data_IF_358429847639
#
_entry.id   IF_358429847639
#
_cell.length_a   1.000
_cell.length_b   1.000
_cell.length_c   1.000
_cell.angle_alpha   90.00
_cell.angle_beta   90.00
_cell.angle_gamma   90.00
#
_symmetry.space_group_name_H-M   'P 1'
#
loop_
_entity.id
_entity.type
_entity.pdbx_description
1 polymer ?
#
# COMPACT_ATOMS: atom_id res chain seq x y z
N UNK A 1 -37.76 -41.67 31.81
CA UNK A 1 -37.97 -40.64 32.00
C UNK A 1 -36.58 -39.93 32.32
N UNK A 2 -35.47 -39.84 32.11
CA UNK A 2 -35.67 -38.53 31.48
C UNK A 2 -35.57 -37.13 32.61
N UNK A 3 -34.33 -36.54 33.63
CA UNK A 3 -33.77 -35.59 33.14
C UNK A 3 -32.42 -35.14 33.54
N UNK A 4 -31.60 -35.10 32.59
CA UNK A 4 -30.21 -34.88 33.29
C UNK A 4 -30.39 -32.94 32.74
N UNK A 5 -29.89 -32.46 33.97
CA UNK A 5 -29.68 -30.67 33.61
C UNK A 5 -28.59 -30.83 33.41
N UNK A 6 -28.36 -30.12 31.91
CA UNK A 6 -27.11 -29.46 31.25
C UNK A 6 -27.02 -28.00 31.51
N UNK A 7 -26.11 -27.97 32.11
CA UNK A 7 -25.72 -26.16 33.00
C UNK A 7 -25.30 -25.51 31.30
N UNK A 8 -25.66 -24.77 30.60
CA UNK A 8 -25.54 -23.45 29.57
C UNK A 8 -24.30 -22.93 30.43
N UNK A 9 -23.21 -22.73 29.74
CA UNK A 9 -22.13 -21.52 30.08
C UNK A 9 -22.91 -20.69 28.55
N UNK A 10 -23.04 -19.59 28.78
CA UNK A 10 -23.59 -18.27 28.11
C UNK A 10 -22.40 -17.50 28.25
N UNK A 11 -21.94 -17.90 26.39
CA UNK A 11 -20.65 -16.92 26.15
C UNK A 11 -20.77 -15.41 26.37
N UNK A 12 -20.53 -14.79 26.99
CA UNK A 12 -20.54 -12.99 27.50
C UNK A 12 -19.92 -12.59 25.82
N UNK A 13 -20.39 -12.12 25.05
CA UNK A 13 -19.55 -11.44 24.08
C UNK A 13 -18.87 -10.14 24.50
N UNK A 14 -17.60 -10.50 24.10
CA UNK A 14 -16.45 -9.48 24.30
C UNK A 14 -16.28 -8.03 23.58
N UNK A 15 -17.36 -7.35 24.15
CA UNK A 15 -16.90 -6.34 22.94
C UNK A 15 -16.27 -5.03 23.78
N UNK A 16 -14.84 -5.61 23.35
CA UNK A 16 -13.60 -4.65 23.60
C UNK A 16 -12.83 -4.60 22.19
N UNK A 17 -12.92 -4.15 21.55
CA UNK A 17 -11.56 -3.27 20.72
C UNK A 17 -11.73 -2.07 20.00
N UNK A 18 -13.18 -1.34 20.17
CA UNK A 18 -13.36 -0.39 19.54
C UNK A 18 -12.63 1.15 20.56
N UNK A 19 -11.98 1.19 21.42
CA UNK A 19 -11.87 1.88 22.50
C UNK A 19 -10.40 2.45 22.39
N UNK A 20 -9.27 1.71 21.76
CA UNK A 20 -7.74 1.41 22.37
C UNK A 20 -6.82 2.25 21.13
N UNK A 21 -7.20 2.71 19.70
CA UNK A 21 -6.20 3.37 19.20
C UNK A 21 -6.17 5.36 18.97
N UNK A 22 -7.52 5.58 19.95
CA UNK A 22 -8.09 6.94 20.02
C UNK A 22 -6.79 8.08 20.34
N UNK A 23 -6.06 7.63 21.00
CA UNK A 23 -4.82 8.21 21.52
C UNK A 23 -3.46 8.13 21.05
N UNK A 24 -3.59 7.25 20.09
CA UNK A 24 -2.51 7.74 19.19
C UNK A 24 -2.49 8.47 18.28
N UNK A 25 -3.82 8.93 17.67
CA UNK A 25 -4.47 10.03 16.23
C UNK A 25 -4.24 11.14 17.39
N UNK A 26 -4.46 11.36 18.86
CA UNK A 26 -4.59 12.49 19.47
C UNK A 26 -2.81 13.13 18.96
N UNK A 27 -1.68 12.45 19.00
CA UNK A 27 -0.38 12.92 18.93
C UNK A 27 0.15 13.32 17.48
N UNK A 28 -0.86 13.05 16.84
CA UNK A 28 -1.11 13.25 15.05
C UNK A 28 -1.59 14.80 14.85
N UNK A 29 -2.40 15.09 15.69
CA UNK A 29 -2.94 16.15 15.71
C UNK A 29 -2.74 17.73 15.20
N UNK A 30 -1.45 17.98 15.47
CA UNK A 30 -0.57 18.82 14.72
C UNK A 30 0.71 18.56 13.66
N UNK A 31 0.74 17.06 13.78
CA UNK A 31 1.50 16.64 12.93
C UNK A 31 2.01 16.92 11.69
N UNK A 32 2.58 16.91 10.76
CA UNK A 32 2.48 17.68 9.49
C UNK A 32 2.27 16.36 8.34
N UNK A 33 2.17 14.90 8.85
CA UNK A 33 1.52 13.90 8.63
C UNK A 33 0.50 13.68 8.14
N UNK A 34 -0.55 14.38 9.18
CA UNK A 34 -1.92 14.20 9.21
C UNK A 34 -2.39 15.40 8.20
N UNK A 35 -1.99 16.32 8.02
CA UNK A 35 -2.16 17.34 6.82
C UNK A 35 -1.84 16.75 5.52
N UNK A 36 -0.62 15.49 5.24
CA UNK A 36 -0.86 14.71 4.01
C UNK A 36 -1.95 13.80 3.81
N UNK A 37 -2.26 13.30 4.78
CA UNK A 37 -2.98 12.30 4.62
C UNK A 37 -4.45 12.71 4.17
N UNK A 38 -5.03 14.23 5.18
CA UNK A 38 -5.87 14.85 5.16
C UNK A 38 -5.77 15.32 2.94
N UNK A 39 -4.53 15.87 2.55
CA UNK A 39 -4.47 16.54 1.52
C UNK A 39 -4.22 15.33 0.39
N UNK A 40 -3.79 13.84 0.55
CA UNK A 40 -3.37 13.17 -0.14
C UNK A 40 -5.12 12.27 -0.83
N UNK A 41 -5.48 12.34 1.02
CA UNK A 41 -7.31 11.44 0.68
C UNK A 41 -8.04 12.04 -0.05
N UNK A 42 -8.16 13.74 0.00
CA UNK A 42 -9.14 15.06 -0.72
C UNK A 42 -8.41 14.85 -2.19
N UNK A 43 -7.32 14.30 -2.60
CA UNK A 43 -6.34 14.31 -3.62
C UNK A 43 -6.99 13.22 -4.68
N UNK A 44 -7.08 11.66 -3.83
CA UNK A 44 -7.43 10.57 -4.31
C UNK A 44 -9.24 10.83 -4.92
N UNK A 45 -10.01 11.20 -3.77
CA UNK A 45 -11.51 11.56 -4.10
C UNK A 45 -11.55 12.32 -5.12
N UNK A 46 -10.56 13.49 -5.63
CA UNK A 46 -10.43 14.24 -6.65
C UNK A 46 -10.36 13.25 -7.99
N UNK A 47 -9.66 12.76 -8.13
CA UNK A 47 -9.11 11.93 -9.06
C UNK A 47 -10.35 10.73 -9.43
N UNK A 48 -10.85 10.01 -8.25
CA UNK A 48 -11.98 9.33 -8.36
C UNK A 48 -13.37 9.43 -8.94
N UNK A 49 -13.63 10.95 -8.50
CA UNK A 49 -15.06 11.85 -9.18
C UNK A 49 -14.96 12.11 -10.65
N UNK A 50 -13.39 12.55 -11.33
CA UNK A 50 -13.75 12.80 -12.61
C UNK A 50 -13.69 11.52 -13.50
N UNK A 51 -14.14 10.62 -13.06
CA UNK A 51 -14.55 9.27 -13.98
C UNK A 51 -15.49 8.86 -14.29
N UNK A 52 -16.84 9.27 -14.55
CA UNK A 52 -17.91 8.65 -14.29
C UNK A 52 -18.17 7.39 -15.30
N UNK A 53 -18.06 7.46 -16.30
CA UNK A 53 -17.97 6.64 -17.32
C UNK A 53 -18.23 5.13 -17.38
N UNK A 54 -16.64 4.37 -16.00
CA UNK A 54 -16.81 3.68 -15.62
C UNK A 54 -16.40 3.29 -14.24
N UNK A 55 -17.28 3.50 -13.51
CA UNK A 55 -17.35 3.26 -12.07
C UNK A 55 -17.78 1.76 -11.72
N UNK A 56 -18.21 1.59 -12.85
CA UNK A 56 -18.75 0.02 -12.39
C UNK A 56 -18.25 -1.51 -12.54
N UNK A 57 -16.78 -1.02 -13.28
CA UNK A 57 -16.23 -1.84 -13.78
C UNK A 57 -14.90 -2.73 -12.25
N UNK A 58 -14.76 -1.69 -11.46
CA UNK A 58 -13.34 -1.70 -10.36
C UNK A 58 -14.02 -2.23 -8.76
N UNK A 59 -13.35 -3.07 -8.10
CA UNK A 59 -14.04 -4.11 -7.10
C UNK A 59 -13.87 -3.31 -6.12
N UNK A 60 -12.60 -2.43 -6.26
CA UNK A 60 -11.89 -1.31 -4.88
C UNK A 60 -11.95 -0.30 -5.91
N UNK A 61 -11.35 0.79 -4.98
CA UNK A 61 -11.06 2.44 -5.24
C UNK A 61 -9.45 2.39 -5.52
N UNK A 62 -8.59 1.89 -4.80
CA UNK A 62 -7.42 2.21 -4.28
C UNK A 62 -6.96 0.04 -3.58
N UNK A 63 -5.72 -0.05 -4.63
CA UNK A 63 -4.77 -0.86 -3.84
C UNK A 63 -3.56 -0.33 -3.08
N UNK A 64 -3.11 -1.02 -2.13
CA UNK A 64 -1.70 -0.39 -1.42
C UNK A 64 -1.23 -1.28 -1.70
N UNK A 65 0.19 -1.07 -2.41
CA UNK A 65 1.75 -1.74 -2.49
C UNK A 65 3.02 -1.33 -1.51
N UNK A 66 3.32 -1.96 -0.66
CA UNK A 66 3.43 -1.74 0.64
C UNK A 66 4.87 -2.70 1.43
N UNK A 67 6.47 -1.97 2.16
CA UNK A 67 6.70 -3.10 2.23
C UNK A 67 6.51 -3.57 3.51
N UNK A 68 7.08 -4.40 4.71
CA UNK A 68 6.76 -4.86 5.95
C UNK A 68 7.19 -3.90 7.23
N UNK A 69 7.94 -2.96 6.31
CA UNK A 69 8.77 -1.85 7.12
C UNK A 69 7.77 -0.64 7.37
N UNK A 70 6.58 -0.29 6.98
CA UNK A 70 5.50 0.38 6.64
C UNK A 70 3.99 -0.02 7.19
N UNK A 71 4.34 -1.42 7.28
CA UNK A 71 3.11 -1.25 7.71
C UNK A 71 2.18 -1.46 8.85
N UNK A 72 2.72 -0.96 9.80
CA UNK A 72 1.94 -0.99 11.91
C UNK A 72 2.23 0.43 11.74
N UNK A 73 2.88 1.76 10.68
CA UNK A 73 3.40 2.89 10.70
C UNK A 73 2.41 3.54 9.75
N UNK A 74 3.24 3.62 9.14
CA UNK A 74 2.60 5.09 7.65
C UNK A 74 1.48 4.49 6.51
N UNK A 75 1.84 3.10 6.32
CA UNK A 75 0.60 2.25 5.99
C UNK A 75 -0.76 1.99 6.17
N UNK A 76 -0.72 1.63 7.75
CA UNK A 76 -2.12 1.86 8.45
C UNK A 76 -2.58 2.83 8.46
N UNK A 77 -2.07 4.04 9.14
CA UNK A 77 -2.52 5.42 9.19
C UNK A 77 -3.06 5.99 7.59
N UNK A 78 -2.51 5.94 6.31
CA UNK A 78 -2.82 5.96 5.05
C UNK A 78 -4.14 5.21 5.12
N UNK A 79 -4.29 4.02 5.41
CA UNK A 79 -5.68 3.18 5.07
C UNK A 79 -6.87 3.82 6.04
N UNK A 80 -6.50 3.88 6.86
CA UNK A 80 -7.43 4.68 8.32
C UNK A 80 -7.73 6.55 7.03
N UNK A 81 -6.71 6.68 6.94
CA UNK A 81 -7.71 8.25 6.47
C UNK A 81 -8.17 7.81 5.00
N UNK A 82 -7.68 6.99 3.98
CA UNK A 82 -8.79 6.38 3.08
C UNK A 82 -10.26 6.17 3.49
N UNK A 83 -10.27 5.04 4.53
CA UNK A 83 -11.70 4.56 4.90
C UNK A 83 -12.15 6.07 5.47
N UNK A 84 -11.67 6.76 6.46
CA UNK A 84 -12.41 8.05 6.94
C UNK A 84 -12.87 9.20 5.77
N UNK A 85 -12.23 9.34 4.58
CA UNK A 85 -12.69 9.92 3.57
C UNK A 85 -13.34 9.13 2.47
N UNK A 86 -13.65 7.93 3.06
CA UNK A 86 -15.31 7.26 2.22
C UNK A 86 -14.77 6.88 1.04
N UNK A 87 -13.27 6.67 0.97
CA UNK A 87 -12.76 5.90 -0.14
C UNK A 87 -12.16 4.57 0.51
N UNK A 88 -13.12 3.64 -0.32
CA UNK A 88 -12.77 2.15 -0.26
C UNK A 88 -10.85 1.42 -0.87
N UNK A 89 -10.50 0.65 -0.06
CA UNK A 89 -8.97 0.36 -0.20
C UNK A 89 -8.75 -0.83 -0.01
N UNK A 90 -8.22 -1.56 -0.41
CA UNK A 90 -7.49 -3.13 -0.38
C UNK A 90 -5.96 -2.81 0.16
N UNK A 91 -5.73 -3.35 1.02
CA UNK A 91 -4.55 -3.48 2.12
C UNK A 91 -3.74 -4.61 2.00
N UNK A 92 -2.66 -4.85 0.87
CA UNK A 92 -2.23 -5.87 1.19
C UNK A 92 -1.35 -7.07 2.16
N UNK A 93 -1.71 -7.64 2.75
CA UNK A 93 -1.72 -8.49 3.75
C UNK A 93 -0.39 -9.97 3.40
N UNK A 94 1.00 -9.19 3.11
CA UNK A 94 1.97 -10.25 2.90
C UNK A 94 2.55 -11.28 4.12
N UNK A 95 1.66 -11.45 5.27
CA UNK A 95 1.66 -12.40 5.96
C UNK A 95 1.42 -13.43 5.94
N UNK A 96 0.29 -13.98 4.93
CA UNK A 96 -0.27 -14.98 4.89
C UNK A 96 -0.07 -15.41 3.23
N UNK A 97 0.64 -16.39 3.01
CA UNK A 97 1.12 -16.56 1.21
C UNK A 97 1.47 -18.45 1.30
N UNK A 98 0.34 -19.12 0.89
CA UNK A 98 -0.30 -19.79 0.48
C UNK A 98 -0.30 -19.67 -1.51
N UNK A 99 -0.17 -20.63 -2.24
CA UNK A 99 -0.19 -20.38 -3.71
C UNK A 99 -1.43 -19.85 -3.61
N UNK A 100 -2.62 -20.09 -3.28
CA UNK A 100 -4.17 -19.78 -3.82
C UNK A 100 -4.10 -18.56 -3.31
N UNK A 101 -2.97 -18.13 -2.99
CA UNK A 101 -3.32 -16.42 -2.49
C UNK A 101 -3.04 -15.34 -3.62
N UNK A 102 -1.69 -16.02 -4.22
CA UNK A 102 -1.38 -14.96 -5.75
C UNK A 102 -2.62 -14.71 -6.38
N UNK A 103 -3.59 -15.81 -6.58
CA UNK A 103 -4.69 -15.48 -7.24
C UNK A 103 -5.80 -14.47 -6.92
N UNK A 104 -5.52 -14.52 -6.09
CA UNK A 104 -6.61 -13.55 -5.39
C UNK A 104 -5.62 -12.28 -5.06
N UNK A 105 -4.96 -11.88 -4.84
CA UNK A 105 -3.87 -10.57 -4.85
C UNK A 105 -4.53 -10.19 -5.86
N UNK A 106 -3.80 -10.99 -7.28
CA UNK A 106 -3.65 -10.59 -8.90
C UNK A 106 -5.33 -9.73 -9.26
N UNK A 107 -6.01 -10.43 -8.50
CA UNK A 107 -7.32 -10.20 -8.54
C UNK A 107 -7.98 -8.68 -7.78
N UNK A 108 -7.50 -8.49 -7.03
CA UNK A 108 -7.24 -7.28 -6.36
C UNK A 108 -6.56 -6.47 -6.85
N UNK A 109 -5.51 -6.42 -7.19
CA UNK A 109 -4.42 -5.48 -8.45
C UNK A 109 -5.22 -5.27 -9.41
N UNK A 110 -5.89 -6.35 -10.37
CA UNK A 110 -6.99 -6.03 -11.58
C UNK A 110 -7.75 -5.21 -11.23
N UNK A 111 -8.59 -5.85 -9.69
CA UNK A 111 -10.03 -4.86 -9.83
C UNK A 111 -9.46 -3.66 -9.26
N UNK A 112 -8.74 -2.93 -9.08
CA UNK A 112 -8.40 -1.78 -7.99
C UNK A 112 -7.90 -0.65 -9.00
N UNK A 113 -8.97 0.38 -9.30
CA UNK A 113 -8.46 1.59 -10.20
C UNK A 113 -7.28 2.19 -10.20
N UNK A 114 -6.93 2.56 -8.75
CA UNK A 114 -6.13 3.13 -8.07
C UNK A 114 -4.88 2.13 -7.66
N UNK A 115 -3.70 2.20 -7.54
CA UNK A 115 -2.50 1.44 -7.27
C UNK A 115 -1.74 2.69 -6.69
N UNK A 116 -1.55 2.51 -5.47
CA UNK A 116 -0.41 3.53 -4.24
C UNK A 116 0.72 2.52 -4.45
N UNK A 117 2.19 3.08 -4.40
CA UNK A 117 2.95 1.81 -3.87
C UNK A 117 3.73 3.04 -3.19
N UNK A 118 4.07 2.24 -2.26
CA UNK A 118 4.89 2.97 -1.16
C UNK A 118 6.27 2.07 -1.49
N UNK A 119 6.84 3.29 -1.47
CA UNK A 119 8.32 3.10 -1.93
C UNK A 119 9.01 2.96 0.20
N UNK A 120 9.35 1.99 0.36
CA UNK A 120 10.50 2.48 1.81
C UNK A 120 11.12 2.07 1.53
N UNK A 121 12.55 1.82 2.53
CA UNK A 121 13.95 1.11 2.69
C UNK A 121 13.91 -0.02 2.33
N UNK A 122 12.88 -1.26 3.06
CA UNK A 122 12.72 -2.18 2.56
C UNK A 122 11.49 -3.06 1.49
N UNK A 123 11.17 -2.10 0.76
CA UNK A 123 10.36 -2.35 -0.25
C UNK A 123 10.60 -3.54 -1.10
N UNK A 124 11.80 -3.87 -1.67
CA UNK A 124 12.73 -4.60 -2.90
C UNK A 124 13.07 -5.51 -1.82
N UNK A 125 13.25 -5.72 -1.01
CA UNK A 125 13.87 -7.02 -0.30
C UNK A 125 12.78 -7.85 0.05
N UNK A 126 11.55 -7.67 -0.40
CA UNK A 126 10.62 -8.85 -0.96
C UNK A 126 10.25 -8.90 -2.01
N UNK A 127 10.71 -10.15 -2.52
CA UNK A 127 9.92 -10.57 -3.82
C UNK A 127 8.67 -10.05 -4.41
N UNK A 128 7.92 -10.42 -3.26
CA UNK A 128 6.24 -10.43 -3.62
C UNK A 128 6.05 -8.67 -3.77
N UNK A 129 6.81 -8.09 -2.95
CA UNK A 129 6.76 -6.60 -3.13
C UNK A 129 7.28 -5.94 -5.04
N UNK A 130 8.12 -7.10 -5.33
CA UNK A 130 8.64 -7.13 -6.58
C UNK A 130 7.48 -7.38 -7.61
N UNK A 131 7.28 -8.67 -7.51
CA UNK A 131 5.75 -9.19 -8.39
C UNK A 131 4.30 -8.17 -8.25
N UNK A 132 3.94 -7.89 -6.93
CA UNK A 132 3.35 -7.08 -7.09
C UNK A 132 3.45 -5.60 -7.98
N UNK A 133 4.60 -4.92 -7.92
CA UNK A 133 4.73 -4.31 -8.76
C UNK A 133 4.88 -4.27 -9.80
N UNK A 134 5.56 -5.22 -10.82
CA UNK A 134 5.43 -5.92 -11.93
C UNK A 134 3.70 -6.22 -11.93
N UNK A 135 3.00 -6.88 -11.77
CA UNK A 135 2.03 -6.72 -11.67
C UNK A 135 1.26 -5.51 -12.14
N UNK A 136 0.82 -4.69 -11.34
CA UNK A 136 0.52 -3.29 -11.35
C UNK A 136 1.25 -2.39 -12.78
N UNK A 137 2.11 -2.26 -12.98
CA UNK A 137 3.16 -1.94 -13.94
C UNK A 137 2.27 -2.21 -15.52
N UNK A 138 2.14 -3.65 -15.27
CA UNK A 138 1.03 -4.53 -16.50
C UNK A 138 0.16 -4.20 -16.61
N UNK A 139 -0.70 -4.31 -15.61
CA UNK A 139 -2.43 -3.74 -15.41
C UNK A 139 -2.08 -2.41 -16.02
N UNK A 140 -1.27 -1.27 -15.52
CA UNK A 140 -1.21 0.17 -15.68
C UNK A 140 -1.34 0.47 -17.43
N UNK A 141 -0.78 -0.27 -18.12
CA UNK A 141 -0.42 -0.48 -19.65
C UNK A 141 -1.22 -1.22 -20.37
N UNK A 142 -2.27 -2.69 -20.01
CA UNK A 142 -2.75 -2.68 -20.05
C UNK A 142 -4.64 -2.71 -19.95
N UNK A 143 -4.82 -1.94 -18.66
CA UNK A 143 -6.05 -1.54 -18.72
C UNK A 143 -6.23 -0.24 -18.54
N UNK A 144 -7.14 0.40 -20.03
CA UNK A 144 -7.11 2.11 -19.74
C UNK A 144 -8.23 2.47 -18.32
N UNK A 145 -7.67 3.55 -17.85
CA UNK A 145 -8.42 4.41 -16.69
C UNK A 145 -7.49 3.75 -15.56
N UNK A 146 -6.62 3.06 -15.30
CA UNK A 146 -5.42 2.34 -14.28
C UNK A 146 -4.47 3.59 -14.14
N UNK A 147 -4.42 3.99 -12.73
CA UNK A 147 -3.98 5.26 -12.62
C UNK A 147 -2.65 4.28 -11.07
N UNK A 148 -2.00 5.08 -11.49
CA UNK A 148 -0.48 4.62 -10.25
C UNK A 148 0.46 5.90 -10.01
N UNK A 149 0.18 5.56 -8.45
CA UNK A 149 0.78 6.66 -7.80
C UNK A 149 1.74 6.54 -7.16
N UNK A 150 3.12 6.73 -7.18
CA UNK A 150 4.64 6.29 -5.85
C UNK A 150 4.61 7.71 -5.05
N UNK A 151 4.54 6.46 -3.62
CA UNK A 151 4.91 7.44 -2.57
C UNK A 151 6.42 7.01 -1.85
N UNK A 152 6.91 8.00 -2.19
CA UNK A 152 8.79 8.05 -1.70
C UNK A 152 8.53 8.25 -0.08
N UNK A 153 8.28 6.99 0.63
CA UNK A 153 8.74 7.06 2.12
C UNK A 153 9.91 6.98 3.03
N UNK A 154 10.67 8.00 3.33
CA UNK A 154 12.39 8.10 3.86
C UNK A 154 13.49 7.91 2.96
N UNK A 155 12.69 7.38 1.78
CA UNK A 155 13.71 7.01 0.14
C UNK A 155 13.64 8.17 -0.19
N UNK A 156 14.93 8.06 -0.87
CA UNK A 156 15.27 9.47 -2.25
C UNK A 156 14.77 9.07 -3.38
N UNK A 157 13.88 9.35 -4.19
CA UNK A 157 13.20 9.05 -5.34
C UNK A 157 14.19 8.38 -6.53
N UNK A 158 15.73 9.29 -6.31
CA UNK A 158 16.55 9.13 -7.01
C UNK A 158 17.31 7.61 -6.99
N UNK A 159 17.13 7.29 -5.59
CA UNK A 159 17.76 5.75 -4.89
C UNK A 159 16.85 4.87 -5.96
N UNK A 160 15.12 4.86 -6.10
CA UNK A 160 14.55 4.33 -6.51
C UNK A 160 14.74 4.01 -7.66
N UNK A 161 14.71 4.84 -8.52
CA UNK A 161 14.66 4.79 -10.00
C UNK A 161 16.31 4.36 -10.25
N UNK A 162 17.21 4.61 -9.54
CA UNK A 162 18.63 4.05 -10.17
C UNK A 162 19.04 2.83 -9.18
N UNK A 163 17.88 2.16 -8.67
CA UNK A 163 18.32 1.14 -8.07
C UNK A 163 19.58 0.87 -6.83
N UNK A 164 19.95 2.51 -6.06
CA UNK A 164 20.94 2.33 -5.65
C UNK A 164 20.82 2.14 -4.04
N UNK A 165 21.72 2.47 -2.93
CA UNK A 165 21.46 2.35 -1.86
C UNK A 165 21.05 0.80 -1.16
N UNK A 166 19.37 0.85 -0.33
CA UNK A 166 19.05 -0.62 -0.23
C UNK A 166 18.49 -1.45 -1.26
N UNK A 167 17.97 -0.46 -2.09
CA UNK A 167 17.57 -1.68 -3.00
C UNK A 167 18.61 -2.07 -4.47
N UNK A 168 19.80 -1.15 -4.36
CA UNK A 168 21.03 -1.97 -4.98
C UNK A 168 21.36 -3.17 -4.27
N UNK A 169 21.45 -2.73 -2.93
CA UNK A 169 21.62 -3.94 -2.35
C UNK A 169 20.55 -5.08 -1.95
N UNK A 170 19.44 -4.92 -2.35
CA UNK A 170 18.40 -5.72 -2.20
C UNK A 170 18.41 -6.57 -3.64
N UNK A 171 18.65 -6.10 -4.38
CA UNK A 171 18.58 -5.99 -6.06
C UNK A 171 20.40 -7.31 -6.41
N UNK A 172 20.88 -7.23 -5.93
CA UNK A 172 21.94 -7.57 -5.79
C UNK A 172 21.93 -9.11 -4.80
N UNK A 173 20.94 -9.27 -3.90
CA UNK A 173 20.22 -10.48 -3.13
C UNK A 173 19.44 -11.42 -4.70
N UNK A 174 18.80 -10.90 -5.33
CA UNK A 174 17.56 -10.89 -6.07
C UNK A 174 18.48 -11.45 -7.31
N UNK A 175 19.62 -11.11 -7.74
CA UNK A 175 20.08 -11.45 -8.90
C UNK A 175 20.97 -12.63 -8.47
N UNK A 176 21.25 -13.26 -7.01
CA UNK A 176 21.38 -14.77 -7.02
C UNK A 176 20.48 -15.50 -6.74
N UNK A 177 19.23 -15.39 -6.30
CA UNK A 177 17.85 -15.98 -6.33
C UNK A 177 17.22 -16.14 -7.15
N UNK A 178 17.18 -15.52 -7.98
CA UNK A 178 15.86 -15.74 -8.83
C UNK A 178 16.07 -15.28 -10.32
N UNK A 179 15.26 -15.87 -10.92
CA UNK A 179 14.97 -15.65 -12.73
C UNK A 179 16.01 -14.24 -13.28
N UNK A 180 17.12 -14.85 -14.17
CA UNK A 180 17.63 -13.16 -14.60
C UNK A 180 16.34 -11.74 -15.06
N UNK A 181 15.56 -12.97 -16.31
CA UNK A 181 14.81 -12.15 -16.29
C UNK A 181 13.52 -11.80 -15.73
N UNK A 182 13.33 -12.19 -15.09
CA UNK A 182 12.41 -11.62 -13.40
C UNK A 182 13.01 -10.00 -12.72
N UNK A 183 14.05 -10.82 -12.62
CA UNK A 183 14.62 -9.53 -11.96
C UNK A 183 14.81 -8.32 -12.72
N UNK A 184 15.32 -8.48 -13.82
CA UNK A 184 15.13 -7.55 -15.14
C UNK A 184 14.07 -7.13 -15.27
N UNK A 185 13.45 -7.52 -15.52
CA UNK A 185 11.42 -6.28 -15.53
C UNK A 185 11.27 -5.74 -14.20
N UNK A 186 11.60 -6.52 -13.02
CA UNK A 186 11.47 -5.65 -11.88
C UNK A 186 12.56 -4.74 -11.77
N UNK A 187 13.49 -4.56 -12.32
CA UNK A 187 13.96 -3.57 -12.57
C UNK A 187 13.44 -2.19 -13.26
N UNK A 188 13.28 -2.82 -14.64
CA UNK A 188 12.22 -1.45 -15.48
C UNK A 188 10.91 -1.26 -14.65
N UNK A 189 10.17 -1.73 -14.30
CA UNK A 189 9.07 -1.44 -13.52
C UNK A 189 8.83 -0.82 -12.53
N UNK A 190 10.08 -0.97 -11.64
CA UNK A 190 10.55 -0.16 -10.40
C UNK A 190 10.92 1.16 -10.92
N UNK A 191 12.20 1.19 -11.85
CA UNK A 191 11.72 2.91 -12.66
C UNK A 191 10.98 3.28 -13.29
N UNK A 192 10.29 2.37 -14.22
CA UNK A 192 8.90 3.42 -14.69
C UNK A 192 7.94 3.54 -13.55
N UNK A 193 7.75 3.08 -12.30
CA UNK A 193 6.88 3.33 -11.86
C UNK A 193 7.56 4.37 -10.36
N UNK A 194 8.68 4.49 -10.78
CA UNK A 194 9.45 5.35 -9.92
C UNK A 194 9.54 6.95 -10.60
N UNK A 195 9.61 6.81 -12.21
CA UNK A 195 9.12 7.92 -13.34
C UNK A 195 8.22 8.55 -13.16
N UNK A 196 6.97 8.20 -12.63
CA UNK A 196 5.87 8.70 -12.91
C UNK A 196 6.00 9.86 -11.28
N UNK A 197 4.86 10.86 -11.54
CA UNK A 197 4.64 12.07 -10.63
C UNK A 197 4.19 11.36 -9.22
N UNK A 198 4.62 11.88 -8.45
CA UNK A 198 4.47 10.67 -6.72
C UNK A 198 4.75 12.18 -5.91
N UNK A 199 4.64 11.34 -4.28
CA UNK A 199 4.55 12.08 -3.41
C UNK A 199 6.05 11.77 -2.62
N UNK A 200 7.13 12.46 -2.17
CA UNK A 200 7.86 12.37 -1.61
C UNK A 200 8.00 13.26 0.13
N UNK A 201 8.07 11.99 0.90
CA UNK A 201 8.36 11.65 2.19
C UNK A 201 9.49 11.78 2.95
N UNK A 202 9.99 13.08 3.36
CA UNK A 202 11.48 12.59 3.86
C UNK A 202 11.38 12.72 5.52
N UNK A 203 11.57 11.99 6.79
CA UNK A 203 12.01 12.31 7.98
C UNK A 203 13.34 13.23 8.10
N UNK A 204 13.20 14.10 8.65
CA UNK A 204 14.13 15.28 9.21
C UNK A 204 13.84 15.29 10.83
N UNK A 205 15.03 15.90 10.68
CA UNK A 205 15.12 16.37 12.65
C UNK A 205 13.95 17.23 13.22
N UNK A 206 13.64 17.80 12.45
CA UNK A 206 12.09 18.52 12.73
C UNK A 206 10.68 18.11 12.43
N UNK A 207 11.11 16.90 12.20
CA UNK A 207 9.58 16.48 11.76
C UNK A 207 9.44 16.02 10.21
N UNK A 208 8.42 15.44 9.87
CA UNK A 208 8.13 15.18 8.18
C UNK A 208 8.02 16.65 6.88
N UNK A 209 8.97 16.18 5.95
CA UNK A 209 9.00 17.43 5.11
C UNK A 209 8.26 16.32 4.06
N UNK A 210 7.44 17.47 3.56
CA UNK A 210 6.46 16.92 2.11
C UNK A 210 7.33 17.70 0.85
N UNK A 211 7.47 17.43 -0.63
CA UNK A 211 7.25 17.54 -1.64
C UNK A 211 5.84 17.11 -2.27
N UNK A 212 5.47 17.94 -3.02
CA UNK A 212 4.19 17.76 -4.15
C UNK A 212 4.72 16.85 -4.80
N UNK A 213 3.67 16.57 -6.01
CA UNK A 213 3.61 15.49 -7.08
C UNK A 213 5.08 16.77 -8.08
N UNK A 214 6.23 16.16 -8.30
CA UNK A 214 7.42 16.76 -9.07
C UNK A 214 6.50 16.44 -10.45
#
# INVERSE_FOLDING_TARGET
>A
MITSRSTHATAASSSSSRRSNRWKYEVFKNSPLLFFFLCFSLFLKSVNTSSSAHANRWKDEVFLSFGDDTRTTFTDHLSIALSDAGINSFVDNQLRREENIQSELDGEIEGSRIAVVIFSKRYSESRWCLMELSKIMRCREDQEGKVVYPIFYDVDPSEVRKQSGSFGEAFRKHEREEDPNEVEQWRKDLKACADLSGWHLKTTADGYNFKFPL
#
